data_IF_838263440491
#
_entry.id   IF_838263440491
#
_cell.length_a   1.000
_cell.length_b   1.000
_cell.length_c   1.000
_cell.angle_alpha   90.00
_cell.angle_beta   90.00
_cell.angle_gamma   90.00
#
_symmetry.space_group_name_H-M   'P 1'
#
loop_
_entity.id
_entity.type
_entity.pdbx_description
1 polymer ?
#
# COMPACT_ATOMS: atom_id res chain seq x y z
N UNK A 1 6.77 -12.55 -11.03
CA UNK A 1 6.84 -11.24 -10.17
C UNK A 1 7.17 -11.81 -8.68
N UNK A 2 7.81 -11.50 -8.21
CA UNK A 2 8.82 -11.57 -7.00
C UNK A 2 7.67 -12.07 -5.76
N UNK A 3 7.46 -13.44 -5.04
CA UNK A 3 6.40 -13.62 -4.47
C UNK A 3 6.67 -13.04 -2.64
N UNK A 4 5.46 -12.56 -2.91
CA UNK A 4 5.49 -11.78 -1.54
C UNK A 4 4.89 -13.00 -0.38
N UNK A 5 5.73 -12.89 0.50
CA UNK A 5 5.71 -13.77 1.76
C UNK A 5 4.22 -13.92 2.22
N UNK A 6 3.91 -15.48 3.18
CA UNK A 6 2.69 -14.68 3.65
C UNK A 6 2.81 -14.61 5.18
N UNK A 7 4.01 -13.95 5.60
CA UNK A 7 4.07 -13.23 6.64
C UNK A 7 4.44 -11.63 6.41
N UNK A 8 4.74 -11.60 5.29
CA UNK A 8 4.53 -10.28 4.77
C UNK A 8 3.12 -9.79 4.45
N UNK A 9 2.36 -10.46 3.57
CA UNK A 9 1.28 -10.06 3.89
C UNK A 9 0.35 -10.09 5.22
N UNK A 10 0.77 -11.02 6.05
CA UNK A 10 -0.14 -10.55 7.32
C UNK A 10 0.21 -9.39 7.88
N UNK A 11 1.72 -9.10 7.98
CA UNK A 11 1.59 -7.66 8.18
C UNK A 11 1.30 -6.55 7.71
N UNK A 12 1.08 -6.27 6.45
CA UNK A 12 0.25 -5.35 5.36
C UNK A 12 -0.95 -5.32 6.04
N UNK A 13 -1.35 -6.70 5.99
CA UNK A 13 -3.04 -6.65 6.36
C UNK A 13 -3.40 -6.01 8.03
N UNK A 14 -2.00 -6.01 8.36
CA UNK A 14 -2.33 -5.45 9.67
C UNK A 14 -2.17 -3.90 10.10
N UNK A 15 -1.14 -3.59 9.37
CA UNK A 15 -0.90 -2.11 9.06
C UNK A 15 -1.52 -1.47 8.08
N UNK A 16 -2.27 -2.40 7.53
CA UNK A 16 -3.43 -1.19 6.30
C UNK A 16 -4.58 -1.20 7.19
N UNK A 17 -5.21 -2.06 7.91
CA UNK A 17 -6.26 -2.18 9.19
C UNK A 17 -5.85 -0.90 9.92
N UNK A 18 -4.90 -0.96 10.73
CA UNK A 18 -4.30 0.62 11.43
C UNK A 18 -4.65 1.69 10.90
N UNK A 19 -3.78 1.96 9.70
CA UNK A 19 -3.66 3.22 8.55
C UNK A 19 -5.19 3.52 8.25
N UNK A 20 -5.93 2.67 7.82
CA UNK A 20 -7.38 3.18 8.08
C UNK A 20 -7.95 3.55 9.18
N UNK A 21 -7.62 3.22 10.41
CA UNK A 21 -8.29 3.40 11.78
C UNK A 21 -7.50 4.65 12.13
N UNK A 22 -6.56 4.99 11.93
CA UNK A 22 -5.96 6.52 12.33
C UNK A 22 -6.38 7.70 10.84
N UNK A 23 -7.11 7.20 9.55
CA UNK A 23 -7.24 8.31 9.03
C UNK A 23 -8.46 8.29 9.01
N UNK A 24 -9.51 7.52 9.35
CA UNK A 24 -10.70 8.09 10.05
C UNK A 24 -10.72 9.09 11.26
N UNK A 25 -9.86 8.81 12.04
CA UNK A 25 -9.57 9.94 13.04
C UNK A 25 -9.44 11.70 12.46
N UNK A 26 -9.14 11.62 11.12
CA UNK A 26 -8.81 13.21 10.49
C UNK A 26 -10.16 13.63 10.04
N UNK A 27 -10.49 14.59 10.47
CA UNK A 27 -11.78 15.54 9.63
C UNK A 27 -11.62 15.30 8.27
N UNK A 28 -12.58 15.13 7.71
CA UNK A 28 -13.12 14.65 5.88
C UNK A 28 -12.27 15.32 5.13
N UNK A 29 -12.43 16.49 5.63
CA UNK A 29 -11.78 17.53 4.81
C UNK A 29 -10.29 17.66 4.47
N UNK A 30 -9.71 17.18 5.51
CA UNK A 30 -8.59 17.27 5.60
C UNK A 30 -8.06 15.67 4.99
N UNK A 31 -8.33 15.02 5.26
CA UNK A 31 -8.75 13.18 4.92
C UNK A 31 -8.66 13.42 3.45
N UNK A 32 -9.42 13.78 3.12
CA UNK A 32 -9.86 13.76 1.17
C UNK A 32 -8.69 13.71 0.62
N UNK A 33 -7.87 14.65 1.03
CA UNK A 33 -6.32 14.80 -0.25
C UNK A 33 -5.40 13.27 -0.04
N UNK A 34 -5.59 13.15 1.79
CA UNK A 34 -4.54 11.69 1.70
C UNK A 34 -5.28 10.33 1.23
N UNK A 35 -6.75 10.12 1.31
CA UNK A 35 -7.27 9.47 0.56
C UNK A 35 -6.93 9.61 -1.01
N UNK A 36 -7.01 10.61 -1.58
CA UNK A 36 -6.53 10.67 -2.77
C UNK A 36 -5.21 9.74 -3.24
N UNK A 37 -4.15 10.62 -2.52
CA UNK A 37 -2.42 10.04 -2.42
C UNK A 37 -2.37 8.87 -1.87
N UNK A 38 -3.50 8.17 -1.24
CA UNK A 38 -3.38 6.73 -0.84
C UNK A 38 -3.84 5.67 -2.19
N UNK A 39 -4.90 6.23 -2.59
CA UNK A 39 -5.85 5.38 -4.02
C UNK A 39 -4.72 5.53 -4.74
N UNK A 40 -3.90 6.78 -5.34
CA UNK A 40 -3.29 6.51 -6.28
C UNK A 40 -1.63 5.89 -6.39
N UNK A 41 -1.35 5.80 -5.02
CA UNK A 41 -0.18 5.15 -4.91
C UNK A 41 -0.16 3.73 -4.59
N UNK A 42 -1.57 3.42 -4.35
CA UNK A 42 -1.74 1.73 -4.04
C UNK A 42 -2.73 1.56 -5.72
N UNK A 43 -2.74 2.15 -6.47
CA UNK A 43 -3.34 1.91 -7.53
C UNK A 43 -2.51 1.32 -8.34
N UNK A 44 -3.16 0.32 -9.04
CA UNK A 44 -2.36 -0.73 -9.67
C UNK A 44 -3.33 -1.19 -11.17
N UNK A 45 -3.31 -1.46 -12.20
CA UNK A 45 -3.86 -1.53 -13.48
C UNK A 45 -3.83 -2.99 -13.71
N UNK A 46 -5.19 -3.85 -13.67
CA UNK A 46 -5.61 -4.70 -14.12
C UNK A 46 -5.32 -5.88 -13.27
N UNK A 47 -5.30 -5.14 -11.65
CA UNK A 47 -4.35 -6.82 -11.04
C UNK A 47 -5.90 -6.96 -10.26
N UNK A 48 -5.63 -8.17 -9.88
CA UNK A 48 -6.38 -9.22 -9.05
C UNK A 48 -7.05 -8.84 -7.32
N UNK A 49 -6.27 -8.01 -7.16
CA UNK A 49 -6.80 -7.50 -5.54
C UNK A 49 -7.19 -6.05 -5.47
N UNK A 50 -7.73 -6.00 -4.42
CA UNK A 50 -8.79 -4.59 -4.14
C UNK A 50 -8.16 -4.42 -2.68
N UNK A 51 -8.63 -2.84 -2.36
CA UNK A 51 -7.83 -2.27 -1.05
C UNK A 51 -9.24 -1.67 -0.68
N UNK A 52 -9.96 -1.89 0.53
CA UNK A 52 -10.97 -0.79 0.92
C UNK A 52 -10.28 0.56 1.90
N UNK A 53 -10.32 1.21 1.64
CA UNK A 53 -9.93 2.59 2.33
C UNK A 53 -11.03 3.11 3.75
N UNK A 54 -12.21 2.36 3.35
CA UNK A 54 -12.98 2.42 4.66
C UNK A 54 -12.46 1.71 5.85
N UNK A 55 -11.99 0.32 5.61
CA UNK A 55 -11.78 -0.79 6.56
C UNK A 55 -10.33 -1.01 7.25
N UNK A 56 -9.18 -1.30 5.91
CA UNK A 56 -8.31 -1.54 5.39
C UNK A 56 -8.04 -3.02 4.88
N UNK A 57 -9.19 -3.50 4.49
CA UNK A 57 -9.40 -5.12 3.80
C UNK A 57 -8.59 -4.95 2.70
N UNK A 58 -8.36 -6.12 1.93
CA UNK A 58 -7.47 -6.70 1.14
C UNK A 58 -8.14 -7.92 0.74
N UNK A 59 -8.39 -8.08 -0.53
CA UNK A 59 -9.32 -9.12 -1.27
C UNK A 59 -9.76 -9.54 -2.96
N UNK A 60 -9.28 -10.06 -3.18
CA UNK A 60 -9.66 -10.63 -4.55
C UNK A 60 -11.21 -9.40 -5.44
N UNK A 61 -10.64 -8.93 -6.43
CA UNK A 61 -11.66 -8.12 -7.26
C UNK A 61 -13.08 -8.90 -6.90
N UNK A 62 -13.15 -9.62 -7.39
CA UNK A 62 -14.74 -10.78 -7.00
C UNK A 62 -15.61 -10.50 -5.87
N UNK A 63 -14.77 -10.17 -4.63
CA UNK A 63 -14.80 -10.46 -3.03
C UNK A 63 -15.41 -8.79 -2.69
N UNK A 64 -14.58 -7.87 -3.17
CA UNK A 64 -14.29 -6.71 -2.81
C UNK A 64 -15.31 -5.75 -3.93
N UNK A 65 -16.47 -6.07 -3.97
CA UNK A 65 -17.49 -5.75 -4.71
C UNK A 65 -18.85 -4.88 -3.88
N UNK A 66 -19.60 -3.78 -3.93
CA UNK A 66 -20.67 -3.36 -3.18
C UNK A 66 -21.18 -4.07 -2.67
N UNK A 67 -22.33 -5.03 -2.91
CA UNK A 67 -22.96 -6.10 -2.71
C UNK A 67 -22.59 -6.98 -2.46
N UNK A 68 -20.75 -7.27 -1.63
CA UNK A 68 -20.58 -8.86 -1.19
C UNK A 68 -19.34 -7.90 0.12
N UNK A 69 -18.76 -6.72 -0.39
CA UNK A 69 -18.13 -6.09 1.06
C UNK A 69 -18.93 -4.82 1.75
N UNK A 70 -19.31 -5.87 2.84
CA UNK A 70 -19.38 -4.94 4.39
C UNK A 70 -18.77 -4.24 5.06
N UNK A 71 -18.37 -3.10 4.93
CA UNK A 71 -17.50 -2.66 5.76
C UNK A 71 -18.34 -2.32 7.40
N UNK A 72 -17.34 -2.95 8.46
CA UNK A 72 -17.87 -2.79 9.73
C UNK A 72 -18.15 -0.66 10.28
N UNK A 73 -17.92 -0.03 9.22
CA UNK A 73 -17.78 1.58 10.20
C UNK A 73 -19.29 2.01 9.24
N UNK A 74 -19.91 2.64 10.20
CA UNK A 74 -21.22 2.95 9.51
C UNK A 74 -21.75 3.96 8.32
N UNK A 75 -20.58 4.98 7.87
CA UNK A 75 -20.80 5.58 6.87
C UNK A 75 -21.04 5.03 5.39
N UNK A 76 -22.37 5.25 4.99
CA UNK A 76 -22.98 5.48 3.45
C UNK A 76 -22.47 6.84 2.57
N UNK A 77 -21.42 6.34 1.58
CA UNK A 77 -21.13 7.46 0.55
C UNK A 77 -19.89 7.41 0.20
N UNK A 78 -18.70 6.57 0.46
CA UNK A 78 -18.01 7.11 0.32
C UNK A 78 -16.94 5.59 0.35
N UNK A 79 -17.23 4.63 -0.81
CA UNK A 79 -16.25 3.55 -1.27
C UNK A 79 -15.46 3.96 -1.74
N UNK A 80 -14.43 4.00 -1.61
CA UNK A 80 -12.97 4.08 -2.12
C UNK A 80 -12.13 2.82 -1.72
N UNK A 81 -12.76 1.68 -3.12
CA UNK A 81 -11.98 0.40 -3.75
C UNK A 81 -11.27 1.06 -4.20
N UNK A 82 -9.85 0.55 -3.94
CA UNK A 82 -8.75 1.14 -5.10
C UNK A 82 -8.20 -0.10 -5.62
N UNK A 83 -8.08 -0.80 -6.58
CA UNK A 83 -7.25 -1.72 -7.70
C UNK A 83 -5.74 -1.53 -7.01
N UNK A 84 -5.26 -2.79 -6.52
CA UNK A 84 -3.63 -3.32 -6.42
C UNK A 84 -3.20 -4.17 -6.43
N UNK A 85 -1.89 -4.35 -6.49
CA UNK A 85 -1.00 -5.41 -5.92
C UNK A 85 -0.48 -5.86 -4.80
N UNK A 86 -0.37 -7.08 -4.50
CA UNK A 86 0.67 -7.00 -3.34
C UNK A 86 1.68 -6.62 -3.40
N UNK A 87 2.54 -5.94 -4.48
CA UNK A 87 3.60 -5.33 -4.67
C UNK A 87 3.58 -3.96 -4.05
N UNK A 88 2.44 -3.07 -4.65
CA UNK A 88 2.24 -1.85 -4.62
C UNK A 88 1.96 -1.96 -2.74
N UNK A 89 0.82 -2.85 -2.22
CA UNK A 89 0.77 -2.94 -0.87
C UNK A 89 1.99 -2.93 -0.05
N UNK A 90 3.32 -3.45 -0.18
CA UNK A 90 4.30 -3.40 -0.24
C UNK A 90 5.09 -2.13 0.19
N UNK A 91 5.12 -2.03 -1.02
CA UNK A 91 5.79 -0.46 -1.51
C UNK A 91 5.29 0.72 -0.53
N UNK A 92 4.12 0.26 -0.34
CA UNK A 92 3.56 1.36 0.13
C UNK A 92 3.66 1.27 1.95
N UNK A 93 2.97 0.15 2.52
CA UNK A 93 2.92 -0.35 4.01
C UNK A 93 4.21 -0.53 4.49
N UNK A 94 4.70 -1.64 4.18
CA UNK A 94 6.50 -2.04 4.40
C UNK A 94 7.92 -0.99 4.06
N UNK A 95 7.15 0.59 3.77
CA UNK A 95 8.27 1.17 3.98
C UNK A 95 7.68 2.82 4.45
N UNK A 96 8.65 3.47 4.60
CA UNK A 96 7.87 5.20 5.28
C UNK A 96 6.92 5.87 4.36
N UNK A 97 6.54 5.20 3.31
CA UNK A 97 5.81 5.96 2.51
C UNK A 97 4.01 6.39 3.21
N UNK A 98 3.51 5.23 3.97
CA UNK A 98 2.28 5.27 5.00
C UNK A 98 1.93 5.94 5.94
N UNK A 99 3.90 6.33 6.49
CA UNK A 99 4.34 7.45 8.20
C UNK A 99 3.98 8.42 7.86
N UNK A 100 5.07 8.84 6.31
CA UNK A 100 4.90 9.93 5.67
C UNK A 100 3.11 10.82 5.54
N UNK A 101 2.66 10.19 5.10
CA UNK A 101 0.67 10.56 4.65
C UNK A 101 0.83 10.63 5.84
N UNK A 102 0.65 10.02 7.03
CA UNK A 102 -0.20 10.06 8.24
C UNK A 102 0.45 11.45 9.09
N UNK A 103 2.03 11.65 8.44
CA UNK A 103 2.75 12.86 9.53
C UNK A 103 1.91 13.89 8.77
N UNK A 104 1.96 14.16 7.90
CA UNK A 104 1.45 15.36 6.52
C UNK A 104 0.39 15.73 7.05
N UNK A 105 -0.77 14.96 7.74
CA UNK A 105 -1.88 15.17 8.23
C UNK A 105 -2.28 15.13 9.82
N UNK A 106 -0.87 15.46 10.49
CA UNK A 106 -1.05 15.66 12.00
C UNK A 106 -1.40 14.76 12.84
N UNK A 107 -1.81 13.54 12.75
CA UNK A 107 -2.32 12.14 13.93
C UNK A 107 -0.68 11.99 13.89
N UNK A 108 0.14 12.26 14.47
CA UNK A 108 1.25 11.60 14.30
C UNK A 108 2.26 11.68 16.33
N UNK A 109 1.37 12.37 16.40
CA UNK A 109 2.02 12.45 18.62
C UNK A 109 2.28 10.98 18.99
N UNK A 110 1.25 9.88 18.80
CA UNK A 110 1.34 8.63 19.34
C UNK A 110 1.46 7.57 18.14
N UNK A 111 2.22 7.56 17.24
CA UNK A 111 2.42 6.09 16.32
C UNK A 111 3.47 5.98 16.53
N UNK A 112 4.31 4.50 17.29
CA UNK A 112 5.23 3.53 17.23
C UNK A 112 5.56 3.42 15.82
N UNK A 113 6.63 3.98 15.06
CA UNK A 113 7.39 3.77 13.78
C UNK A 113 7.73 2.68 13.79
N UNK A 114 7.54 1.20 13.85
CA UNK A 114 8.92 0.13 13.52
C UNK A 114 9.34 0.31 12.08
N UNK A 115 10.55 0.59 11.66
CA UNK A 115 10.65 0.88 10.66
C UNK A 115 11.24 -0.96 10.20
N UNK A 116 10.33 -1.13 8.94
CA UNK A 116 10.26 -2.70 8.64
C UNK A 116 11.41 -2.64 7.66
N UNK A 117 12.64 -2.45 7.22
CA UNK A 117 13.77 -2.49 5.99
C UNK A 117 14.01 -1.30 5.43
N UNK A 118 15.43 -0.67 5.69
CA UNK A 118 15.16 0.11 4.22
C UNK A 118 15.25 -0.08 3.29
N UNK A 119 14.78 0.32 2.11
CA UNK A 119 15.31 0.15 0.27
C UNK A 119 16.10 -0.53 0.28
N UNK A 120 16.24 -2.46 0.08
CA UNK A 120 17.49 -2.86 -0.73
C UNK A 120 17.82 -2.34 -2.31
N UNK A 121 18.64 -1.13 -2.35
CA UNK A 121 19.23 -1.10 -3.52
C UNK A 121 19.50 -2.06 -4.17
N UNK A 122 18.44 -2.20 -5.52
CA UNK A 122 18.45 -3.06 -6.60
C UNK A 122 19.77 -3.06 -7.21
N UNK A 123 20.58 -4.37 -7.14
CA UNK A 123 21.69 -4.38 -7.63
C UNK A 123 22.18 -3.70 -9.25
N UNK A 124 22.86 -3.22 -9.56
CA UNK A 124 23.24 -2.59 -11.03
C UNK A 124 23.55 -3.76 -12.27
N UNK A 125 23.34 -4.09 -12.34
CA UNK A 125 24.17 -5.53 -13.45
C UNK A 125 24.66 -4.37 -13.93
N UNK A 126 25.79 -4.89 -13.69
CA UNK A 126 26.87 -3.90 -14.57
C UNK A 126 27.30 -4.89 -16.01
N UNK A 127 26.84 -4.62 -17.03
CA UNK A 127 27.23 -5.41 -18.66
C UNK A 127 28.46 -4.53 -18.43
N UNK A 128 29.53 -6.03 -18.01
CA UNK A 128 30.73 -6.31 -18.40
C UNK A 128 30.79 -6.58 -19.94
N UNK A 129 31.46 -5.62 -20.69
CA UNK A 129 31.69 -5.96 -22.06
C UNK A 129 32.65 -7.06 -22.29
N UNK A 130 32.10 -7.92 -22.97
CA UNK A 130 33.48 -8.87 -23.83
C UNK A 130 34.00 -8.37 -25.07
N UNK A 131 34.97 -7.60 -24.97
CA UNK A 131 35.38 -7.08 -26.44
C UNK A 131 36.54 -8.63 -26.75
N UNK A 132 36.10 -8.78 -28.02
CA UNK A 132 37.53 -9.26 -28.79
C UNK A 132 38.24 -9.84 -28.32
N UNK A 133 38.44 -11.10 -28.73
CA UNK A 133 40.30 -11.55 -29.75
C UNK A 133 40.14 -12.33 -30.78
N UNK A 134 39.90 -11.42 -32.14
CA UNK A 134 40.46 -12.15 -33.16
C UNK A 134 42.40 -12.10 -32.46
N UNK A 135 42.77 -13.02 -33.62
CA UNK A 135 44.02 -12.88 -34.05
C UNK A 135 44.55 -14.27 -33.09
N UNK A 136 45.38 -15.32 -34.04
CA UNK A 136 45.59 -15.88 -35.02
C UNK A 136 45.95 -17.23 -35.19
#
# INVERSE_FOLDING_TARGET
MPDIKDSEKIEIQQIAKNFVMQLWKVPFNIGLTTYAKTAEALYAQHHRWKFCLRCGHIDKKENLTEGKHTCSLEFKGFPIITETSWYKLKQFFLTTAYTTLLKDIGVYDHIQVVPIRPKQKEPEISKAETSETLES
#
